data_IF_901144268283
#
_entry.id   IF_901144268283
#
_cell.length_a   1.000
_cell.length_b   1.000
_cell.length_c   1.000
_cell.angle_alpha   90.00
_cell.angle_beta   90.00
_cell.angle_gamma   90.00
#
_symmetry.space_group_name_H-M   'P 1'
#
loop_
_entity.id
_entity.type
_entity.pdbx_description
1 polymer ?
#
# COMPACT_ATOMS: atom_id res chain seq x y z
N UNK A 1 21.44 2.72 2.99
CA UNK A 1 20.69 1.25 3.39
C UNK A 1 21.46 0.86 4.60
N UNK A 2 20.50 0.02 5.26
CA UNK A 2 21.01 -0.36 6.58
C UNK A 2 21.51 -1.77 5.82
N UNK A 3 22.62 -2.13 5.97
CA UNK A 3 23.50 -3.75 5.74
C UNK A 3 22.99 -4.82 6.83
N UNK A 4 23.51 -4.48 8.13
CA UNK A 4 23.08 -4.90 9.12
C UNK A 4 21.51 -5.18 9.52
N UNK A 5 21.39 -6.58 9.27
CA UNK A 5 19.68 -7.26 9.29
C UNK A 5 19.14 -6.72 10.82
N UNK A 6 19.83 -6.53 11.73
CA UNK A 6 19.30 -6.39 12.90
C UNK A 6 18.69 -4.75 13.36
N UNK A 7 19.84 -4.32 12.63
CA UNK A 7 19.67 -2.73 12.74
C UNK A 7 18.79 -2.05 11.39
N UNK A 8 17.84 -3.01 10.24
CA UNK A 8 16.96 -2.97 9.49
C UNK A 8 16.06 -2.43 10.21
N UNK A 9 15.33 -1.57 9.63
CA UNK A 9 13.67 -1.48 9.92
C UNK A 9 12.58 -2.18 9.79
N UNK A 10 11.65 -2.49 10.59
CA UNK A 10 10.71 -3.21 9.96
C UNK A 10 9.82 -2.71 9.37
N UNK A 11 9.03 -3.37 8.67
CA UNK A 11 7.88 -3.14 7.64
C UNK A 11 7.11 -2.17 8.62
N UNK A 12 6.91 -2.47 9.45
CA UNK A 12 5.54 -2.02 10.63
C UNK A 12 6.41 -0.49 11.01
N UNK A 13 7.41 -0.24 11.18
CA UNK A 13 8.18 0.90 11.46
C UNK A 13 8.88 1.54 10.17
N UNK A 14 8.64 1.43 9.15
CA UNK A 14 9.16 1.93 7.65
C UNK A 14 7.75 2.38 7.09
N UNK A 15 6.65 2.09 7.56
CA UNK A 15 5.16 2.39 7.13
C UNK A 15 4.67 3.53 8.34
N UNK A 16 5.03 4.08 9.21
CA UNK A 16 5.19 5.15 9.82
C UNK A 16 5.89 6.33 9.17
N UNK A 17 7.16 5.98 8.39
CA UNK A 17 8.12 6.67 8.00
C UNK A 17 7.37 8.27 7.31
N UNK A 18 7.96 9.21 7.25
CA UNK A 18 7.32 10.24 6.63
C UNK A 18 7.15 10.31 5.46
N UNK A 19 7.90 9.46 4.44
CA UNK A 19 8.50 8.99 2.90
C UNK A 19 6.72 8.60 2.51
N UNK A 20 6.22 7.80 3.36
CA UNK A 20 5.02 7.25 3.58
C UNK A 20 3.62 7.75 3.64
N UNK A 21 3.66 8.74 4.16
CA UNK A 21 2.56 9.93 5.60
C UNK A 21 2.83 11.11 5.29
N UNK A 22 3.79 11.51 4.95
CA UNK A 22 3.37 13.11 4.31
C UNK A 22 2.66 13.22 3.32
N UNK A 23 1.64 14.72 3.46
CA UNK A 23 0.63 15.16 2.09
C UNK A 23 1.44 14.84 0.74
N UNK A 24 3.49 14.87 0.59
CA UNK A 24 4.47 14.70 -0.47
C UNK A 24 3.63 13.10 -1.21
N UNK A 25 3.55 12.43 -0.20
CA UNK A 25 3.61 11.00 -0.87
C UNK A 25 2.08 10.67 -1.39
N UNK A 26 1.29 11.68 -1.68
CA UNK A 26 0.54 11.53 -2.09
C UNK A 26 0.20 11.93 -3.74
N UNK A 27 1.27 13.47 -3.60
CA UNK A 27 2.31 13.85 -4.87
C UNK A 27 2.79 13.12 -5.54
N UNK A 28 3.76 11.83 -5.04
CA UNK A 28 4.59 10.79 -5.89
C UNK A 28 3.91 10.27 -6.58
N UNK A 29 2.78 9.75 -6.41
CA UNK A 29 1.58 8.78 -6.87
C UNK A 29 1.68 9.21 -8.45
N UNK A 30 1.93 9.16 -9.59
CA UNK A 30 1.82 9.60 -10.92
C UNK A 30 0.47 9.47 -11.59
N UNK A 31 0.37 9.92 -12.52
CA UNK A 31 -0.53 10.26 -13.34
C UNK A 31 -1.21 8.86 -14.43
N UNK A 32 -0.50 7.88 -14.61
CA UNK A 32 -0.40 6.90 -15.52
C UNK A 32 -1.12 5.44 -13.62
N UNK A 33 -0.20 5.79 -12.97
CA UNK A 33 -0.69 5.22 -11.70
C UNK A 33 -2.56 5.04 -11.40
N UNK A 34 -2.42 6.51 -11.42
CA UNK A 34 -4.05 6.66 -11.32
C UNK A 34 -4.84 5.93 -12.06
N UNK A 35 -4.23 6.14 -13.41
CA UNK A 35 -5.27 5.87 -14.97
C UNK A 35 -6.00 4.18 -14.22
N UNK A 36 -4.28 3.59 -14.51
CA UNK A 36 -4.03 2.27 -13.97
C UNK A 36 -4.93 1.34 -13.13
N UNK A 37 -5.17 2.38 -12.16
CA UNK A 37 -6.18 1.89 -10.67
C UNK A 37 -7.72 2.16 -11.14
N UNK A 38 -8.05 3.44 -12.72
CA UNK A 38 -9.32 3.64 -12.88
C UNK A 38 -10.12 2.61 -13.51
N UNK A 39 -8.80 1.52 -14.92
CA UNK A 39 -9.14 0.81 -15.50
C UNK A 39 -8.97 -0.65 -14.67
N UNK A 40 -9.19 -0.83 -13.68
CA UNK A 40 -9.01 -2.04 -12.84
C UNK A 40 -10.44 -1.83 -12.13
N UNK A 41 -10.57 -0.45 -11.80
CA UNK A 41 -11.55 -0.54 -11.11
C UNK A 41 -12.99 -0.50 -11.84
N UNK A 42 -12.67 -0.15 -13.44
CA UNK A 42 -13.66 -0.78 -14.33
C UNK A 42 -13.82 -2.22 -14.86
N UNK A 43 -12.87 -2.88 -14.66
CA UNK A 43 -12.40 -4.12 -14.93
C UNK A 43 -13.43 -5.14 -13.44
N UNK A 44 -13.32 -4.54 -12.72
CA UNK A 44 -14.13 -5.45 -11.60
C UNK A 44 -15.67 -4.98 -11.80
N UNK A 45 -16.10 -4.31 -12.15
CA UNK A 45 -16.99 -3.20 -12.73
C UNK A 45 -17.83 -4.42 -13.60
N UNK A 46 -17.20 -4.61 -14.56
CA UNK A 46 -17.32 -5.75 -15.70
C UNK A 46 -17.55 -7.21 -15.80
N UNK A 47 -16.98 -7.51 -14.06
CA UNK A 47 -16.85 -8.97 -13.70
C UNK A 47 -15.62 -9.45 -13.55
N UNK A 48 -14.56 -8.84 -13.61
CA UNK A 48 -13.19 -9.83 -13.26
C UNK A 48 -13.11 -9.36 -11.53
N UNK A 49 -13.51 -10.52 -11.36
CA UNK A 49 -13.20 -10.94 -9.86
C UNK A 49 -11.56 -11.10 -9.32
N UNK A 50 -10.79 -11.10 -10.43
CA UNK A 50 -9.30 -11.06 -9.93
C UNK A 50 -9.12 -9.66 -9.37
N UNK A 51 -9.70 -8.88 -9.68
CA UNK A 51 -9.19 -7.55 -9.20
C UNK A 51 -9.49 -7.32 -7.53
N UNK A 52 -8.08 -6.80 -6.92
CA UNK A 52 -8.49 -6.27 -5.38
C UNK A 52 -8.49 -4.79 -4.91
N UNK A 53 -8.29 -4.25 -3.99
CA UNK A 53 -8.38 -3.60 -3.57
C UNK A 53 -6.58 -2.74 -3.56
N UNK A 54 -5.59 -3.66 -3.99
CA UNK A 54 -4.67 -2.95 -4.11
C UNK A 54 -4.14 -2.62 -5.70
N UNK A 55 -5.04 -3.13 -6.86
CA UNK A 55 -5.11 -2.80 -7.60
C UNK A 55 -6.06 -1.19 -7.95
N UNK A 56 -7.00 -1.22 -7.34
CA UNK A 56 -7.87 -0.04 -7.41
C UNK A 56 -7.63 0.95 -6.73
N UNK A 57 -6.75 1.25 -5.49
CA UNK A 57 -6.16 2.13 -4.87
C UNK A 57 -4.51 2.37 -4.95
N UNK A 58 -4.12 3.60 -5.95
CA UNK A 58 -2.50 3.56 -5.55
C UNK A 58 -2.61 4.55 -4.15
N UNK A 59 -3.22 4.57 -3.23
CA UNK A 59 -2.37 5.33 -1.96
C UNK A 59 -2.79 3.82 -1.31
N UNK A 60 -3.45 3.48 -1.04
CA UNK A 60 -3.44 1.86 -0.13
C UNK A 60 -2.52 1.44 0.63
N UNK A 61 -2.38 1.45 1.80
CA UNK A 61 -1.52 1.34 2.93
C UNK A 61 -2.29 0.70 3.95
N UNK A 62 -1.89 -0.39 4.40
CA UNK A 62 -2.24 -1.49 5.12
C UNK A 62 -2.26 -1.00 6.33
N UNK A 63 -2.83 -0.86 7.30
CA UNK A 63 -2.56 0.03 8.73
C UNK A 63 -2.07 -0.68 9.71
N UNK A 64 -1.02 -0.91 10.19
CA UNK A 64 -0.38 -1.99 11.25
C UNK A 64 -1.29 -2.42 12.29
N UNK A 65 -2.73 -1.58 12.79
CA UNK A 65 -3.25 -2.10 13.63
C UNK A 65 -4.01 -3.70 12.78
N UNK A 66 -4.45 -4.05 11.74
CA UNK A 66 -4.99 -4.72 10.94
C UNK A 66 -3.65 -5.99 11.12
N UNK A 67 -2.92 -5.66 10.89
CA UNK A 67 -1.69 -6.21 10.67
C UNK A 67 -0.78 -7.44 12.17
N UNK A 68 -1.07 -6.20 13.27
CA UNK A 68 -1.08 -6.74 14.70
C UNK A 68 -2.19 -8.04 14.94
N UNK A 69 -3.56 -7.71 14.42
CA UNK A 69 -4.77 -8.20 14.35
C UNK A 69 -4.56 -9.52 13.90
N UNK A 70 -3.65 -9.72 13.11
CA UNK A 70 -3.25 -11.38 12.18
C UNK A 70 -2.60 -11.98 12.54
N UNK A 71 -1.40 -11.38 13.24
CA UNK A 71 0.06 -11.53 13.59
C UNK A 71 -0.77 -12.13 15.37
N UNK A 72 -1.23 -11.76 16.01
CA UNK A 72 -1.95 -11.75 16.95
C UNK A 72 -3.09 -13.30 17.05
N UNK A 73 -3.37 -13.73 16.05
CA UNK A 73 -4.33 -14.88 15.63
C UNK A 73 -3.60 -16.09 15.06
N UNK A 74 -2.28 -15.95 14.84
CA UNK A 74 -1.02 -17.13 15.04
C UNK A 74 -0.78 -17.52 16.17
#
# INVERSE_FOLDING_TARGET
>A
MEFDPDKRITAADALQHPYFTSPEALSDVSKEQQDLASLAAVAELEGDSSITQFDKDPTFIRRNIEMDKEISKL
#
